data_IF_356385557593
#
_entry.id   IF_356385557593
#
_cell.length_a   1.000
_cell.length_b   1.000
_cell.length_c   1.000
_cell.angle_alpha   90.00
_cell.angle_beta   90.00
_cell.angle_gamma   90.00
#
_symmetry.space_group_name_H-M   'P 1'
#
loop_
_entity.id
_entity.type
_entity.pdbx_description
1 polymer ?
#
# COMPACT_ATOMS: atom_id res chain seq x y z
N UNK A 1 -9.79 -7.37 14.37
CA UNK A 1 -9.54 -7.85 13.12
C UNK A 1 -8.05 -8.66 13.06
N UNK A 2 -7.98 -10.17 12.47
CA UNK A 2 -6.83 -11.01 12.60
C UNK A 2 -5.59 -10.07 11.13
N UNK A 3 -4.31 -10.58 11.52
CA UNK A 3 -3.21 -9.81 10.57
C UNK A 3 -3.94 -10.58 9.02
N UNK A 4 -4.14 -11.56 8.68
CA UNK A 4 -4.56 -12.03 7.44
C UNK A 4 -5.87 -11.36 7.05
N UNK A 5 -6.65 -11.54 8.05
CA UNK A 5 -7.78 -10.11 7.33
C UNK A 5 -7.34 -8.81 7.00
N UNK A 6 -6.82 -8.99 8.03
CA UNK A 6 -6.15 -7.13 7.42
C UNK A 6 -5.38 -6.88 6.15
N UNK A 7 -4.52 -8.29 5.66
CA UNK A 7 -3.56 -8.30 4.40
C UNK A 7 -4.48 -8.20 3.36
N UNK A 8 -5.54 -9.26 3.48
CA UNK A 8 -6.78 -9.40 2.63
C UNK A 8 -7.44 -7.98 2.02
N UNK A 9 -7.87 -7.59 3.05
CA UNK A 9 -8.47 -6.00 2.78
C UNK A 9 -7.35 -5.12 1.89
N UNK A 10 -6.07 -4.86 2.73
CA UNK A 10 -5.11 -4.06 2.27
C UNK A 10 -4.66 -4.25 0.38
N UNK A 11 -4.92 -5.10 0.09
CA UNK A 11 -4.97 -5.61 -1.35
C UNK A 11 -5.98 -6.11 -1.64
N UNK A 12 -7.12 -6.20 -1.47
CA UNK A 12 -8.71 -6.01 -2.25
C UNK A 12 -8.56 -4.52 -2.44
N UNK A 13 -7.88 -3.25 -1.83
CA UNK A 13 -8.34 -2.26 -1.78
C UNK A 13 -7.33 -1.28 -2.64
N UNK A 14 -5.52 -1.64 -2.32
CA UNK A 14 -4.85 -0.90 -2.75
C UNK A 14 -4.63 -1.65 -4.87
N UNK A 15 -4.55 -3.27 -4.56
CA UNK A 15 -4.73 -3.29 -6.36
C UNK A 15 -5.20 -2.67 -6.96
N UNK A 16 -6.46 -2.43 -7.23
CA UNK A 16 -7.28 -1.70 -8.06
C UNK A 16 -6.68 -0.41 -8.18
N UNK A 17 -7.01 0.14 -6.82
CA UNK A 17 -6.01 1.88 -7.15
C UNK A 17 -4.70 2.16 -7.64
N UNK A 18 -3.91 1.09 -7.45
CA UNK A 18 -2.87 1.03 -8.59
C UNK A 18 -3.24 0.92 -9.76
N UNK A 19 -3.81 0.06 -10.14
CA UNK A 19 -4.34 -0.36 -11.26
C UNK A 19 -4.92 1.11 -12.10
N UNK A 20 -5.73 1.24 -11.10
CA UNK A 20 -6.65 2.90 -11.96
C UNK A 20 -5.54 3.70 -12.08
N UNK A 21 -4.77 4.00 -11.28
CA UNK A 21 -3.95 5.59 -11.24
C UNK A 21 -3.02 5.10 -12.65
N UNK A 22 -2.71 4.01 -12.44
CA UNK A 22 -1.76 3.57 -13.22
C UNK A 22 -2.03 3.62 -14.85
N UNK A 23 -3.23 3.26 -14.77
CA UNK A 23 -3.62 3.39 -16.17
C UNK A 23 -3.95 4.58 -16.90
N UNK A 24 -4.30 5.52 -15.76
CA UNK A 24 -4.30 6.88 -16.09
C UNK A 24 -2.82 7.58 -16.53
N UNK A 25 -1.64 7.13 -15.56
CA UNK A 25 -0.35 8.27 -15.45
C UNK A 25 0.26 7.02 -16.65
N UNK A 26 0.05 6.19 -17.09
CA UNK A 26 1.38 5.73 -18.20
C UNK A 26 0.27 4.79 -18.86
N UNK A 27 -0.85 4.63 -18.90
CA UNK A 27 -1.69 3.78 -20.47
C UNK A 27 -1.28 2.28 -20.69
N UNK A 28 -1.49 1.69 -19.92
CA UNK A 28 -1.14 0.29 -20.32
C UNK A 28 -2.47 -0.34 -20.94
N UNK A 29 -2.05 -0.99 -22.42
CA UNK A 29 -2.93 -1.70 -23.26
C UNK A 29 -3.24 -3.57 -23.04
N UNK A 30 -2.00 -4.08 -22.43
CA UNK A 30 -2.09 -5.68 -22.28
C UNK A 30 -2.12 -5.55 -20.90
N UNK A 31 -2.65 -7.47 -21.26
CA UNK A 31 -3.34 -8.24 -19.90
C UNK A 31 -1.76 -8.30 -19.73
N UNK A 32 -0.92 -9.26 -19.87
CA UNK A 32 0.54 -9.10 -19.42
C UNK A 32 1.10 -7.96 -18.47
N UNK A 33 0.82 -6.42 -18.71
CA UNK A 33 0.87 -5.25 -18.24
C UNK A 33 -0.14 -5.53 -16.60
N UNK A 34 -1.11 -5.26 -17.35
CA UNK A 34 -2.01 -5.81 -15.97
C UNK A 34 -1.84 -6.52 -14.68
N UNK A 35 -1.58 -7.94 -15.30
CA UNK A 35 -0.84 -9.01 -14.79
C UNK A 35 0.68 -8.76 -13.84
N UNK A 36 1.61 -7.98 -14.35
CA UNK A 36 2.63 -7.66 -14.16
C UNK A 36 2.47 -6.70 -13.18
N UNK A 37 1.86 -5.31 -13.16
CA UNK A 37 1.20 -4.40 -11.90
C UNK A 37 0.41 -5.14 -10.65
N UNK A 38 -0.58 -5.85 -11.03
CA UNK A 38 -1.25 -6.56 -10.29
C UNK A 38 -0.29 -7.26 -9.08
N UNK A 39 0.65 -8.50 -10.14
CA UNK A 39 1.70 -8.50 -9.29
C UNK A 39 2.65 -7.75 -8.17
N UNK A 40 3.06 -6.92 -9.40
CA UNK A 40 4.14 -6.08 -8.02
C UNK A 40 3.10 -5.31 -6.87
N UNK A 41 2.26 -4.69 -7.07
CA UNK A 41 1.42 -4.22 -6.40
C UNK A 41 1.37 -5.23 -4.68
N UNK A 42 0.45 -6.43 -5.36
CA UNK A 42 0.89 -7.08 -4.53
C UNK A 42 1.79 -7.90 -3.60
N UNK A 43 3.05 -7.62 -4.53
CA UNK A 43 4.15 -8.28 -4.00
C UNK A 43 4.61 -6.87 -2.76
N UNK A 44 4.79 -5.52 -3.20
CA UNK A 44 5.16 -5.06 -2.49
C UNK A 44 4.05 -4.98 -1.06
N UNK A 45 2.65 -4.40 -1.26
CA UNK A 45 2.16 -4.82 -0.17
C UNK A 45 2.71 -6.11 0.70
N UNK A 46 2.49 -7.41 0.29
CA UNK A 46 2.86 -8.60 0.90
C UNK A 46 4.87 -7.94 1.53
N UNK A 47 5.44 -7.44 1.02
CA UNK A 47 6.57 -6.87 1.97
C UNK A 47 6.39 -6.27 2.53
N UNK A 48 5.17 -4.77 2.66
CA UNK A 48 5.57 -4.33 3.79
C UNK A 48 4.38 -4.14 4.70
N UNK A 49 3.59 -5.00 4.59
CA UNK A 49 2.23 -4.98 5.51
C UNK A 49 2.77 -5.83 7.37
N UNK A 50 3.89 -7.09 6.87
CA UNK A 50 4.58 -8.05 8.21
C UNK A 50 5.23 -6.60 8.99
N UNK A 51 6.02 -6.18 7.82
CA UNK A 51 6.73 -4.88 8.50
C UNK A 51 5.71 -3.78 9.29
N UNK A 52 4.45 -3.12 8.81
CA UNK A 52 3.88 -2.40 9.10
C UNK A 52 3.20 -2.95 10.64
N UNK A 53 2.97 -4.52 10.29
CA UNK A 53 1.89 -4.73 11.60
C UNK A 53 2.79 -5.53 12.65
N UNK A 54 4.06 -5.53 12.60
CA UNK A 54 5.14 -6.06 13.71
C UNK A 54 5.79 -4.69 14.64
N UNK A 55 5.63 -3.51 13.44
CA UNK A 55 6.18 -2.31 14.24
C UNK A 55 5.25 -1.62 14.87
N UNK A 56 3.45 -2.06 14.52
CA UNK A 56 2.69 -1.26 15.31
C UNK A 56 2.64 -2.23 16.44
N UNK A 57 2.90 -3.82 16.74
CA UNK A 57 2.88 -4.35 18.15
C UNK A 57 4.05 -4.24 18.61
N UNK A 58 4.87 -3.92 17.89
CA UNK A 58 6.13 -4.60 18.85
C UNK A 58 7.21 -3.62 19.32
N UNK A 59 7.15 -3.01 17.79
CA UNK A 59 8.83 -2.05 18.22
C UNK A 59 8.39 -0.36 18.51
N UNK A 60 7.40 -0.27 18.08
CA UNK A 60 6.72 1.39 18.67
C UNK A 60 5.72 1.23 19.05
N UNK A 61 5.24 -0.01 19.93
CA UNK A 61 3.95 0.23 20.43
C UNK A 61 3.93 1.36 21.91
N UNK A 62 4.73 1.73 22.18
CA UNK A 62 4.99 2.78 23.32
C UNK A 62 4.66 4.37 22.96
N UNK A 63 4.82 4.67 21.53
CA UNK A 63 3.84 5.28 21.08
C UNK A 63 2.44 5.88 20.74
N UNK A 64 2.51 7.21 21.07
CA UNK A 64 0.71 7.86 20.50
C UNK A 64 0.40 7.22 19.31
N UNK A 65 -0.56 6.57 19.78
CA UNK A 65 -1.20 5.95 18.28
C UNK A 65 -1.22 6.83 17.31
N UNK A 66 -1.52 8.21 16.98
CA UNK A 66 -1.44 9.05 15.72
C UNK A 66 -0.03 9.27 15.46
N UNK A 67 0.99 9.20 16.55
CA UNK A 67 2.35 9.42 15.63
C UNK A 67 3.10 8.05 15.33
N UNK A 68 2.59 7.23 16.14
CA UNK A 68 2.48 5.52 15.50
C UNK A 68 2.58 5.14 13.90
N UNK A 69 0.99 5.35 13.56
CA UNK A 69 0.64 5.56 12.20
C UNK A 69 1.47 5.92 11.07
N UNK A 70 1.91 7.55 11.69
CA UNK A 70 2.10 8.63 10.73
C UNK A 70 3.38 7.65 10.71
N UNK A 71 4.47 7.64 11.07
CA UNK A 71 5.44 6.76 11.02
C UNK A 71 5.57 5.76 10.24
N UNK A 72 4.90 4.84 10.98
CA UNK A 72 4.45 3.33 9.46
C UNK A 72 4.04 3.64 8.03
N UNK A 73 3.49 4.58 8.21
CA UNK A 73 2.82 4.32 6.61
C UNK A 73 3.78 5.62 6.06
N UNK A 74 4.34 6.27 6.87
CA UNK A 74 5.60 7.51 5.60
C UNK A 74 6.50 6.37 5.47
N UNK A 75 7.02 5.15 5.90
CA UNK A 75 7.46 4.10 5.84
C UNK A 75 7.16 3.30 4.52
N UNK A 76 5.94 2.80 4.81
CA UNK A 76 5.62 1.73 3.61
C UNK A 76 5.28 2.84 2.46
N UNK A 77 4.61 4.12 2.30
CA UNK A 77 4.76 4.87 1.48
C UNK A 77 6.00 4.83 0.58
N UNK A 78 7.01 5.24 1.49
CA UNK A 78 8.45 5.14 1.02
C UNK A 78 8.73 4.26 0.01
N UNK A 79 9.10 3.31 0.79
CA UNK A 79 9.43 1.77 0.09
C UNK A 79 8.57 1.32 -1.02
N UNK A 80 6.97 1.62 -1.01
CA UNK A 80 6.04 0.63 -1.85
C UNK A 80 6.54 1.84 -3.25
N UNK A 81 6.07 3.29 -2.57
CA UNK A 81 6.47 4.16 -3.81
C UNK A 81 7.78 3.94 -4.51
N UNK A 82 9.17 3.67 -4.02
CA UNK A 82 10.15 3.10 -4.36
C UNK A 82 10.35 2.06 -5.46
N UNK A 83 9.76 1.10 -5.07
CA UNK A 83 9.21 -0.25 -5.39
C UNK A 83 8.21 -0.08 -7.12
N UNK A 84 6.99 1.12 -7.24
CA UNK A 84 6.81 1.33 -8.09
C UNK A 84 7.41 2.98 -9.08
N UNK A 85 8.17 3.34 -8.44
CA UNK A 85 8.81 4.41 -8.98
C UNK A 85 9.89 3.60 -9.82
N UNK A 86 10.42 2.82 -9.90
CA UNK A 86 11.67 1.84 -10.16
C UNK A 86 11.12 1.02 -11.22
N UNK A 87 9.95 0.25 -10.70
CA UNK A 87 9.63 -1.02 -11.67
C UNK A 87 8.60 -0.41 -13.01
N UNK A 88 8.42 0.57 -12.41
CA UNK A 88 7.09 1.30 -13.67
C UNK A 88 8.21 2.35 -14.47
N UNK A 89 8.65 2.68 -14.06
CA UNK A 89 9.39 3.82 -14.53
C UNK A 89 8.38 5.09 -14.60
N UNK A 90 7.97 5.90 -13.50
CA UNK A 90 7.47 6.49 -13.66
C UNK A 90 7.97 7.87 -12.93
N UNK A 91 9.25 7.45 -12.36
CA UNK A 91 10.21 8.78 -11.51
C UNK A 91 9.70 8.76 -10.45
N UNK A 92 10.23 8.52 -9.32
CA UNK A 92 10.14 8.63 -7.75
C UNK A 92 8.93 9.50 -7.13
N UNK A 93 8.73 10.62 -8.12
CA UNK A 93 7.31 11.37 -7.53
C UNK A 93 6.04 10.79 -8.06
N UNK A 94 6.06 10.38 -9.06
CA UNK A 94 5.14 9.28 -9.31
C UNK A 94 4.55 8.55 -8.63
N UNK A 95 5.81 7.41 -8.28
CA UNK A 95 5.86 6.23 -7.62
C UNK A 95 5.27 6.37 -6.03
N UNK A 96 5.79 7.21 -5.52
CA UNK A 96 5.20 8.08 -4.15
C UNK A 96 4.21 8.65 -3.71
N UNK A 97 3.35 9.33 -5.14
CA UNK A 97 1.70 9.51 -4.86
C UNK A 97 0.96 8.64 -5.09
N UNK A 98 1.57 7.79 -6.26
CA UNK A 98 0.59 6.34 -6.36
C UNK A 98 0.65 5.58 -5.19
N UNK A 99 1.54 5.16 -4.45
CA UNK A 99 1.59 4.83 -3.32
C UNK A 99 0.89 5.09 -2.28
N UNK A 100 0.89 6.40 -2.09
CA UNK A 100 0.68 7.27 -0.91
C UNK A 100 -0.87 7.58 -1.20
N UNK A 101 -1.82 7.49 -2.01
CA UNK A 101 -2.60 7.22 -2.27
C UNK A 101 -4.03 6.16 -2.36
N UNK A 102 -2.59 5.08 -2.55
CA UNK A 102 -3.33 3.64 -2.22
C UNK A 102 -3.26 3.12 -0.96
N UNK A 103 -2.20 3.77 -0.23
CA UNK A 103 -1.76 3.39 1.21
C UNK A 103 -3.06 4.64 1.94
N UNK A 104 -3.35 5.24 2.01
CA UNK A 104 -4.66 6.11 2.86
C UNK A 104 -6.04 5.57 2.13
N UNK A 105 -6.17 4.79 0.73
CA UNK A 105 -7.57 4.27 0.92
C UNK A 105 -7.73 2.97 1.83
N UNK A 106 -6.15 2.35 1.73
CA UNK A 106 -6.37 0.98 2.55
C UNK A 106 -6.48 1.07 3.72
N UNK A 107 -5.67 2.61 4.25
CA UNK A 107 -6.12 2.77 5.86
C UNK A 107 -7.17 3.65 6.18
N UNK A 108 -7.77 4.01 5.06
CA UNK A 108 -9.58 4.68 5.61
C UNK A 108 -10.10 3.54 5.57
N UNK A 109 -10.36 2.44 4.54
CA UNK A 109 -10.99 1.75 4.19
C UNK A 109 -10.62 0.38 5.83
N UNK A 110 -9.89 0.24 6.02
CA UNK A 110 -9.15 -0.38 7.42
C UNK A 110 -9.86 -0.08 8.66
N UNK A 111 -9.83 1.14 8.69
CA UNK A 111 -10.44 2.09 9.84
C UNK A 111 -11.95 1.93 9.98
N UNK A 112 -12.55 1.78 8.81
CA UNK A 112 -14.13 1.90 8.41
C UNK A 112 -14.95 0.67 9.10
N UNK A 113 -13.98 -0.69 8.36
CA UNK A 113 -14.44 -1.92 8.69
C UNK A 113 -14.27 -2.35 10.26
N UNK A 114 -12.87 -1.69 10.77
CA UNK A 114 -12.83 -2.15 12.33
C UNK A 114 -13.45 -1.32 13.08
N UNK A 115 -14.04 -0.33 12.30
CA UNK A 115 -15.40 0.10 13.48
C UNK A 115 -16.82 -0.50 13.12
N UNK A 116 -17.07 -0.84 12.30
CA UNK A 116 -18.07 -1.42 11.64
C UNK A 116 -17.96 -3.20 11.62
N UNK A 117 -16.89 -3.81 11.91
CA UNK A 117 -17.12 -5.59 12.24
C UNK A 117 -16.18 -5.77 13.65
#
# INVERSE_FOLDING_TARGET
>A
MTQFIALLLSLAIEIPIILLLTHYLQRFSSFVELLAMSSLACGATLLTHPLAWTSNQIIIHDLIFPVRIIIIEAIVVFIEGFLYSQVLDLGWRKGLYLSMIANIASFCGGIIMYKFL
#
